data_IF_572976037898
#
_entry.id   IF_572976037898
#
_cell.length_a   1.000
_cell.length_b   1.000
_cell.length_c   1.000
_cell.angle_alpha   90.00
_cell.angle_beta   90.00
_cell.angle_gamma   90.00
#
_symmetry.space_group_name_H-M   'P 1'
#
loop_
_entity.id
_entity.type
_entity.pdbx_description
1 polymer ?
#
# COMPACT_ATOMS: atom_id res chain seq x y z
N UNK A 1 5.63 0.44 12.71
CA UNK A 1 4.68 -0.40 11.99
C UNK A 1 5.25 -1.65 12.49
N UNK A 2 4.19 -2.68 13.05
CA UNK A 2 4.20 -4.06 12.69
C UNK A 2 3.89 -4.72 11.57
N UNK A 3 5.42 -5.01 10.75
CA UNK A 3 5.74 -5.37 9.68
C UNK A 3 5.19 -7.23 10.08
N UNK A 4 5.25 -7.75 10.61
CA UNK A 4 4.78 -9.64 10.60
C UNK A 4 3.73 -9.14 10.49
N UNK A 5 3.02 -8.50 11.75
CA UNK A 5 1.86 -8.41 11.70
C UNK A 5 0.85 -7.69 10.82
N UNK A 6 1.50 -6.99 10.24
CA UNK A 6 0.41 -6.88 8.99
C UNK A 6 1.07 -7.92 8.00
N UNK A 7 1.84 -8.34 7.68
CA UNK A 7 1.89 -8.95 6.71
C UNK A 7 1.14 -10.46 6.69
N UNK A 8 1.37 -10.93 8.46
CA UNK A 8 0.30 -12.38 8.42
C UNK A 8 -1.06 -12.26 8.36
N UNK A 9 -1.52 -11.01 8.08
CA UNK A 9 -3.20 -10.84 7.87
C UNK A 9 -3.58 -11.19 5.88
N UNK A 10 -1.87 -11.17 5.50
CA UNK A 10 -2.38 -11.39 3.92
C UNK A 10 -2.63 -12.83 3.41
N UNK A 11 -3.59 -13.06 2.31
CA UNK A 11 -3.17 -14.40 1.82
C UNK A 11 -2.34 -14.76 1.41
N UNK A 12 -1.54 -16.27 1.48
CA UNK A 12 -0.53 -16.71 0.59
C UNK A 12 -0.62 -16.60 -0.89
N UNK A 13 0.40 -16.88 -1.30
CA UNK A 13 0.67 -16.28 -2.76
C UNK A 13 -0.49 -16.92 -3.74
N UNK A 14 -0.23 -18.63 -3.23
CA UNK A 14 -1.50 -19.26 -4.31
C UNK A 14 -2.69 -18.86 -4.22
N UNK A 15 -3.26 -18.61 -2.91
CA UNK A 15 -4.80 -18.09 -2.50
C UNK A 15 -4.87 -16.86 -3.33
N UNK A 16 -4.25 -15.87 -3.50
CA UNK A 16 -4.16 -14.33 -4.45
C UNK A 16 -3.96 -14.79 -4.98
N UNK A 17 -3.62 -15.39 -6.10
CA UNK A 17 -3.15 -15.69 -7.40
C UNK A 17 -4.77 -16.25 -8.14
N UNK A 18 -5.29 -17.74 -7.31
CA UNK A 18 -6.20 -17.87 -7.62
C UNK A 18 -7.55 -17.05 -7.36
N UNK A 19 -7.23 -16.35 -6.49
CA UNK A 19 -8.63 -15.22 -6.37
C UNK A 19 -8.93 -14.46 -7.80
N UNK A 20 -10.03 -14.44 -8.06
CA UNK A 20 -10.96 -13.71 -9.14
C UNK A 20 -10.40 -12.15 -8.98
N UNK A 21 -10.09 -11.80 -10.19
CA UNK A 21 -9.54 -9.99 -9.89
C UNK A 21 -10.25 -9.22 -9.25
N UNK A 22 -11.61 -9.00 -8.75
CA UNK A 22 -12.17 -8.33 -7.74
C UNK A 22 -11.91 -8.63 -6.37
N UNK A 23 -11.31 -10.17 -6.07
CA UNK A 23 -10.96 -10.57 -4.68
C UNK A 23 -9.35 -9.95 -4.88
N UNK A 24 -8.79 -10.11 -5.93
CA UNK A 24 -6.85 -9.03 -5.83
C UNK A 24 -7.27 -7.84 -5.33
N UNK A 25 -8.03 -7.32 -6.01
CA UNK A 25 -8.79 -6.02 -5.87
C UNK A 25 -8.65 -5.52 -4.57
N UNK A 26 -9.66 -5.98 -3.48
CA UNK A 26 -9.90 -5.95 -2.54
C UNK A 26 -8.90 -6.21 -1.59
N UNK A 27 -8.09 -7.49 -1.76
CA UNK A 27 -7.15 -7.94 -1.04
C UNK A 27 -5.82 -6.57 -0.89
N UNK A 28 -5.61 -5.91 -2.28
CA UNK A 28 -4.78 -5.05 -1.92
C UNK A 28 -5.34 -3.91 -1.43
N UNK A 29 -6.48 -3.34 -1.44
CA UNK A 29 -7.25 -2.37 -0.79
C UNK A 29 -7.36 -2.21 0.48
N UNK A 30 -7.89 -3.30 1.37
CA UNK A 30 -7.60 -4.21 2.50
C UNK A 30 -5.96 -3.90 3.40
N UNK A 31 -5.40 -4.34 2.35
CA UNK A 31 -3.95 -4.29 2.54
C UNK A 31 -3.48 -2.72 2.94
N UNK A 32 -3.09 -1.75 1.75
CA UNK A 32 -3.09 -0.43 1.90
C UNK A 32 -3.97 0.23 3.37
N UNK A 33 -4.91 -0.30 3.24
CA UNK A 33 -6.05 0.37 4.53
C UNK A 33 -5.64 0.18 5.32
N UNK A 34 -4.95 -1.45 5.81
CA UNK A 34 -4.12 -1.88 7.17
C UNK A 34 -3.25 -0.68 7.35
N UNK A 35 -2.51 -0.68 6.07
CA UNK A 35 -0.73 0.06 6.90
C UNK A 35 -1.31 1.07 6.96
N UNK A 36 -2.21 1.80 6.42
CA UNK A 36 -2.71 3.29 6.58
C UNK A 36 -3.34 3.21 8.30
N UNK A 37 -3.98 2.77 9.14
CA UNK A 37 -3.87 2.54 9.80
C UNK A 37 -3.05 2.08 10.89
N UNK A 38 -1.82 1.36 10.58
CA UNK A 38 -0.81 1.59 11.07
C UNK A 38 -0.59 2.88 11.74
N UNK A 39 -0.04 3.29 10.68
CA UNK A 39 0.68 5.07 10.14
C UNK A 39 -0.04 5.81 11.69
N UNK A 40 -1.21 5.84 11.18
CA UNK A 40 -2.63 6.48 12.20
C UNK A 40 -2.18 6.41 13.37
N UNK A 41 -1.85 4.64 13.86
CA UNK A 41 -1.95 4.46 15.68
C UNK A 41 -0.57 4.77 15.75
N UNK A 42 0.48 4.94 14.74
CA UNK A 42 1.56 5.51 15.31
C UNK A 42 1.59 6.88 15.28
N UNK A 43 0.63 7.86 15.37
CA UNK A 43 0.24 9.03 15.31
C UNK A 43 1.13 10.07 14.14
N UNK A 44 1.90 9.23 13.60
CA UNK A 44 2.85 10.16 12.23
C UNK A 44 2.18 9.77 11.01
N UNK A 45 2.82 10.84 9.87
CA UNK A 45 2.67 10.75 8.63
C UNK A 45 3.71 9.76 8.39
N UNK A 46 3.30 9.57 7.16
CA UNK A 46 4.48 8.66 5.97
C UNK A 46 5.56 9.57 5.52
N UNK A 47 6.62 9.05 5.66
CA UNK A 47 7.80 9.32 4.93
C UNK A 47 7.40 9.28 3.56
N UNK A 48 8.74 10.21 2.62
CA UNK A 48 8.62 9.87 1.41
C UNK A 48 8.48 8.52 0.25
N UNK A 49 9.59 7.73 1.34
CA UNK A 49 9.53 6.29 1.14
C UNK A 49 8.18 5.69 0.87
N UNK A 50 7.28 6.00 2.45
CA UNK A 50 5.96 5.37 2.46
C UNK A 50 5.25 5.74 1.52
N UNK A 51 5.42 7.30 1.57
CA UNK A 51 4.11 7.73 0.53
C UNK A 51 3.98 7.24 -0.91
N UNK A 52 5.32 7.24 -1.42
CA UNK A 52 5.92 7.48 -2.79
C UNK A 52 5.41 5.12 -3.47
N UNK A 53 5.17 4.97 -2.51
CA UNK A 53 5.22 3.16 -2.59
C UNK A 53 3.42 2.96 -2.36
N UNK A 54 2.55 3.67 -0.92
CA UNK A 54 1.33 3.86 -1.60
C UNK A 54 0.78 3.98 -2.93
N UNK A 55 1.35 5.63 -2.88
CA UNK A 55 0.67 5.92 -4.16
C UNK A 55 1.02 5.20 -5.54
N UNK A 56 1.83 5.09 -5.61
CA UNK A 56 2.38 3.61 -7.18
C UNK A 56 1.52 2.42 -7.09
N UNK A 57 0.92 2.31 -5.57
CA UNK A 57 0.35 1.13 -5.68
C UNK A 57 -1.77 0.95 -5.88
N UNK A 58 -1.47 2.26 -5.13
CA UNK A 58 -3.20 2.96 -5.66
C UNK A 58 -2.82 3.03 -7.15
N UNK A 59 -2.00 3.39 -8.22
CA UNK A 59 -2.46 3.95 -9.18
C UNK A 59 -2.37 2.35 -10.03
N UNK A 60 -1.24 1.70 -9.58
CA UNK A 60 -1.45 -0.27 -9.99
C UNK A 60 -2.81 -1.01 -9.72
N UNK A 61 -3.46 -0.81 -8.79
CA UNK A 61 -4.58 -1.01 -8.92
C UNK A 61 -6.08 -0.67 -9.41
N UNK A 62 -5.81 0.71 -9.84
CA UNK A 62 -6.50 1.27 -11.06
C UNK A 62 -6.31 0.94 -12.51
N UNK A 63 -4.81 0.33 -12.46
CA UNK A 63 -4.49 -0.73 -13.78
C UNK A 63 -5.01 -2.08 -14.19
N UNK A 64 -5.12 -2.46 -12.68
CA UNK A 64 -5.76 -3.73 -12.81
C UNK A 64 -4.05 -5.15 -12.29
N UNK A 65 -3.29 -3.92 -12.22
CA UNK A 65 -1.83 -4.93 -11.67
C UNK A 65 -1.61 -5.13 -10.42
N UNK A 66 -2.76 -6.09 -9.73
CA UNK A 66 -2.81 -6.34 -8.61
C UNK A 66 -2.07 -7.06 -7.62
N UNK A 67 -0.80 -7.91 -8.36
CA UNK A 67 0.39 -8.74 -7.79
C UNK A 67 1.50 -7.23 -7.73
N UNK A 68 1.64 -6.69 -9.17
CA UNK A 68 2.62 -5.64 -9.17
C UNK A 68 2.16 -4.63 -7.70
N UNK A 69 0.90 -4.70 -7.33
CA UNK A 69 0.41 -3.57 -6.49
C UNK A 69 0.70 -3.93 -4.73
N UNK A 70 0.21 -5.14 -4.89
CA UNK A 70 0.88 -6.22 -3.49
C UNK A 70 2.64 -5.75 -3.01
N UNK A 71 3.47 -6.11 -3.87
CA UNK A 71 5.23 -5.79 -4.18
C UNK A 71 5.43 -4.24 -3.67
N UNK A 72 4.05 -3.46 -4.15
CA UNK A 72 4.92 -2.26 -4.25
C UNK A 72 4.48 -1.89 -2.38
N UNK A 73 2.76 -2.29 -2.19
CA UNK A 73 2.60 -2.40 -0.44
C UNK A 73 3.75 -2.98 0.66
N UNK A 74 4.14 -3.89 0.15
CA UNK A 74 5.06 -4.49 0.85
C UNK A 74 6.15 -3.43 1.12
N UNK A 75 6.74 -3.34 0.16
CA UNK A 75 7.64 -2.29 0.36
C UNK A 75 7.95 -1.05 1.64
N UNK A 76 6.50 -0.39 1.49
CA UNK A 76 6.36 0.30 2.66
C UNK A 76 6.35 -0.06 3.89
N UNK A 77 6.67 -1.25 4.17
CA UNK A 77 6.77 -1.67 5.36
C UNK A 77 8.42 -2.03 5.88
N UNK A 78 9.27 -1.62 4.85
CA UNK A 78 10.59 -1.98 5.21
C UNK A 78 11.13 -1.09 5.60
N UNK A 79 11.50 -1.10 7.35
CA UNK A 79 12.34 -0.67 7.86
C UNK A 79 13.42 0.65 7.23
N UNK A 80 13.74 1.97 7.85
CA UNK A 80 13.98 2.76 7.43
C UNK A 80 15.73 2.26 7.10
N UNK A 81 16.02 1.57 7.98
CA UNK A 81 17.70 1.62 8.10
C UNK A 81 17.88 0.03 7.09
N UNK A 82 16.75 -0.53 6.60
CA UNK A 82 16.66 -1.27 5.47
C UNK A 82 16.01 -0.75 4.16
N UNK A 83 16.27 0.34 4.01
CA UNK A 83 16.04 0.74 2.49
C UNK A 83 16.87 1.46 1.98
N UNK A 84 17.26 1.60 0.68
CA UNK A 84 18.94 1.88 -0.23
C UNK A 84 18.29 3.62 0.04
N UNK A 85 19.27 4.23 0.58
CA UNK A 85 19.53 5.60 0.60
C UNK A 85 18.18 6.38 1.38
N UNK A 86 18.51 5.72 2.82
CA UNK A 86 17.66 5.96 4.04
C UNK A 86 17.29 7.70 4.27
N UNK A 87 18.96 8.35 4.26
CA UNK A 87 18.48 9.52 4.39
C UNK A 87 18.27 10.68 3.41
N UNK A 88 17.71 10.19 2.00
CA UNK A 88 16.53 11.17 1.38
C UNK A 88 14.98 10.70 1.42
N UNK A 89 14.63 10.02 2.47
CA UNK A 89 13.19 9.68 2.48
C UNK A 89 12.67 10.05 3.49
N UNK A 90 13.15 11.51 3.73
CA UNK A 90 12.70 12.21 5.18
C UNK A 90 11.50 13.16 4.07
N UNK A 91 10.49 13.61 5.01
CA UNK A 91 9.19 13.99 4.38
C UNK A 91 9.76 15.47 3.94
N UNK A 92 9.32 15.86 2.47
CA UNK A 92 9.74 16.87 2.04
C UNK A 92 8.26 17.98 2.07
N UNK A 93 8.01 19.04 1.82
CA UNK A 93 6.50 19.98 1.41
C UNK A 93 5.62 18.90 0.35
N UNK A 94 6.52 18.25 -0.54
CA UNK A 94 5.75 17.40 -1.70
C UNK A 94 5.12 16.38 -1.43
N UNK A 95 5.55 16.12 0.29
CA UNK A 95 4.99 14.03 0.17
C UNK A 95 3.47 13.98 0.81
N UNK A 96 3.14 13.08 -0.06
CA UNK A 96 1.59 12.66 0.27
C UNK A 96 1.14 12.66 1.59
N UNK A 97 0.44 13.04 2.09
CA UNK A 97 -0.91 12.53 3.24
C UNK A 97 -1.24 11.45 3.94
N UNK A 98 -1.08 11.25 4.74
CA UNK A 98 -1.86 10.05 5.56
C UNK A 98 -3.40 9.83 4.77
N UNK A 99 -4.06 11.70 4.67
CA UNK A 99 -5.00 11.58 4.62
C UNK A 99 -5.14 11.65 3.10
N UNK A 100 -4.64 12.32 2.17
CA UNK A 100 -4.32 12.33 0.71
C UNK A 100 -4.50 11.30 0.40
N UNK A 101 -3.69 10.08 0.89
CA UNK A 101 -3.47 8.55 0.45
C UNK A 101 -4.57 7.96 0.47
N UNK A 102 -5.25 8.15 1.63
CA UNK A 102 -6.70 7.63 2.36
C UNK A 102 -7.91 8.13 0.76
N UNK A 103 -7.72 9.76 1.01
CA UNK A 103 -8.72 10.02 -0.40
C UNK A 103 -8.09 9.23 -1.55
N UNK A 104 -7.37 9.21 -1.84
CA UNK A 104 -6.85 8.26 -2.99
C UNK A 104 -7.64 6.52 -2.85
N UNK A 105 -7.18 6.01 -1.75
CA UNK A 105 -8.03 4.82 -1.55
C UNK A 105 -9.32 4.81 -1.69
N UNK A 106 -9.87 5.41 -0.85
CA UNK A 106 -11.59 5.59 -1.02
C UNK A 106 -11.91 6.08 -2.77
N UNK A 107 -11.18 6.71 -3.57
CA UNK A 107 -11.49 6.54 -4.88
C UNK A 107 -11.34 5.63 -5.39
N UNK A 108 -10.06 5.01 -5.58
CA UNK A 108 -9.71 3.93 -6.22
C UNK A 108 -10.37 2.35 -5.48
N UNK A 109 -11.48 2.24 -4.27
CA UNK A 109 -12.23 1.72 -3.69
C UNK A 109 -13.72 1.73 -4.73
N UNK A 110 -13.87 3.04 -4.86
CA UNK A 110 -15.04 3.24 -6.05
C UNK A 110 -14.96 2.95 -7.45
N UNK A 111 -13.89 2.57 -8.07
CA UNK A 111 -13.81 1.89 -9.44
C UNK A 111 -13.83 0.77 -9.79
N UNK A 112 -14.68 0.15 -10.35
CA UNK A 112 -14.70 -1.63 -10.51
C UNK A 112 -13.35 -2.23 -11.07
N UNK A 113 -12.89 -3.73 -10.73
CA UNK A 113 -11.76 -4.20 -10.54
C UNK A 113 -11.85 -4.25 -12.08
N UNK A 114 -10.47 -4.47 -12.91
CA UNK A 114 -10.57 -4.54 -14.24
C UNK A 114 -10.17 -6.02 -14.21
N UNK A 115 -11.07 -6.81 -15.60
CA UNK A 115 -10.91 -8.04 -15.78
C UNK A 115 -10.11 -8.01 -17.36
N UNK A 116 -9.44 -8.63 -17.61
CA UNK A 116 -8.34 -8.44 -18.60
C UNK A 116 -8.66 -10.18 -19.91
#
# INVERSE_FOLDING_TARGET
MDRDAIMGAMPSGDEFQAAPEYGKKKIVEDFIGTILDALNQEGREPDRWEAEHIASTLGLVLVGWYHAATVKAELTLTPSDERANPETWVRGDDTATARALRDGLERVSGVPARNF
#
